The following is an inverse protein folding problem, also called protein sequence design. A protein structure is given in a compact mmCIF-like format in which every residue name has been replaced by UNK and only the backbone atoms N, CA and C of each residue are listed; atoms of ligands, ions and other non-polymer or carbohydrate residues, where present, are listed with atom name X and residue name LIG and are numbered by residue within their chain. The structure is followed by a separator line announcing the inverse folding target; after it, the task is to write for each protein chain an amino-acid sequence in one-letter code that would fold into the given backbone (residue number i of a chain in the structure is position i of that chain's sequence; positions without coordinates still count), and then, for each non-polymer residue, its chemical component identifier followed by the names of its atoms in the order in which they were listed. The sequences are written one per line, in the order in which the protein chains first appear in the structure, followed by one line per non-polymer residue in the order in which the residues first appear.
data_IF_959189012593
#
_entry.id   IF_959189012593
#
_cell.length_a   1.000
_cell.length_b   1.000
_cell.length_c   1.000
_cell.angle_alpha   90.00
_cell.angle_beta   90.00
_cell.angle_gamma   90.00
#
_symmetry.space_group_name_H-M   'P 1'
#
loop_
_entity.id
_entity.type
_entity.pdbx_description
1 polymer ?
#
# COMPACT_ATOMS: atom_id res chain seq x y z
N UNK A 1 -1.05 3.82 -77.46
CA UNK A 1 -1.38 2.53 -77.45
C UNK A 1 -1.45 1.83 -75.80
N UNK A 2 -0.16 2.45 -74.90
CA UNK A 2 0.67 1.80 -73.71
C UNK A 2 -0.40 2.84 -72.55
N UNK A 3 -0.83 3.25 -72.67
CA UNK A 3 -1.55 4.33 -71.13
C UNK A 3 -3.03 3.54 -70.67
N UNK A 4 -3.65 3.39 -71.39
CA UNK A 4 -4.68 2.59 -71.46
C UNK A 4 -4.77 1.00 -70.82
N UNK A 5 -3.70 0.35 -71.08
CA UNK A 5 -3.71 -1.11 -71.28
C UNK A 5 -3.41 -0.88 -69.46
N UNK A 6 -2.33 -0.29 -69.08
CA UNK A 6 -2.00 0.04 -67.48
C UNK A 6 -2.96 0.09 -66.87
N UNK A 7 -3.73 1.35 -66.86
CA UNK A 7 -5.16 1.42 -66.45
C UNK A 7 -5.98 0.14 -65.96
N UNK A 8 -6.45 -0.83 -67.34
CA UNK A 8 -7.21 -1.78 -67.68
C UNK A 8 -6.29 -2.82 -66.05
N UNK A 9 -5.23 -2.88 -66.24
CA UNK A 9 -4.37 -3.74 -66.06
C UNK A 9 -4.61 -3.84 -64.33
N UNK A 10 -4.75 -2.17 -63.63
CA UNK A 10 -4.44 -1.41 -62.30
C UNK A 10 -5.86 -1.86 -61.63
N UNK A 11 -7.22 -1.54 -62.86
CA UNK A 11 -8.73 -2.07 -62.81
C UNK A 11 -8.99 -3.06 -62.10
N UNK A 12 -8.23 -4.34 -62.71
CA UNK A 12 -8.20 -5.81 -62.56
C UNK A 12 -7.98 -5.81 -61.60
N UNK A 13 -6.65 -5.54 -61.56
CA UNK A 13 -6.41 -6.25 -59.81
C UNK A 13 -6.83 -5.53 -58.81
N UNK A 14 -7.48 -4.21 -58.88
CA UNK A 14 -8.18 -3.58 -58.01
C UNK A 14 -9.35 -4.38 -57.97
N UNK A 15 -9.83 -4.96 -58.89
CA UNK A 15 -11.35 -5.83 -58.79
C UNK A 15 -11.32 -7.23 -58.14
N UNK A 16 -9.96 -7.85 -58.17
CA UNK A 16 -9.62 -8.96 -57.67
C UNK A 16 -9.07 -8.89 -56.10
N UNK A 17 -8.59 -7.71 -56.21
CA UNK A 17 -8.41 -7.18 -54.66
C UNK A 17 -9.91 -7.23 -53.49
N UNK A 18 -11.04 -6.81 -54.62
CA UNK A 18 -12.04 -6.28 -54.02
C UNK A 18 -12.57 -7.64 -53.42
N UNK A 19 -12.50 -8.49 -54.48
CA UNK A 19 -13.17 -9.62 -54.23
C UNK A 19 -12.74 -10.56 -53.23
N UNK A 20 -11.22 -10.26 -52.77
CA UNK A 20 -10.93 -10.99 -52.23
C UNK A 20 -11.25 -10.32 -50.64
N UNK A 21 -10.94 -9.31 -50.79
CA UNK A 21 -11.63 -8.90 -49.29
C UNK A 21 -13.06 -8.49 -48.96
N UNK A 22 -14.26 -9.35 -50.07
CA UNK A 22 -15.27 -9.49 -49.98
C UNK A 22 -15.75 -10.66 -49.36
N UNK A 23 -14.79 -11.87 -49.76
CA UNK A 23 -14.54 -13.21 -49.99
C UNK A 23 -14.37 -13.09 -48.24
N UNK A 24 -13.26 -12.30 -47.58
CA UNK A 24 -12.44 -12.34 -46.45
C UNK A 24 -13.49 -12.10 -45.21
N UNK A 25 -14.11 -10.80 -45.65
CA UNK A 25 -15.38 -10.24 -44.83
C UNK A 25 -16.74 -10.95 -44.42
N UNK A 26 -17.04 -12.10 -45.96
CA UNK A 26 -18.17 -12.82 -45.76
C UNK A 26 -17.59 -14.19 -44.46
N UNK A 27 -16.06 -14.56 -45.07
CA UNK A 27 -15.92 -15.60 -43.94
C UNK A 27 -15.94 -15.43 -42.81
N UNK A 28 -15.45 -13.79 -42.10
CA UNK A 28 -15.13 -13.34 -41.05
C UNK A 28 -17.03 -12.88 -40.36
N UNK A 29 -17.70 -13.28 -41.20
CA UNK A 29 -18.86 -12.82 -40.91
C UNK A 29 -19.77 -14.55 -40.20
N UNK A 30 -18.98 -15.50 -40.60
CA UNK A 30 -19.18 -17.01 -40.86
C UNK A 30 -19.15 -17.30 -39.06
N UNK A 31 -19.37 -17.67 -38.51
CA UNK A 31 -19.87 -18.19 -36.72
C UNK A 31 -18.69 -19.68 -36.92
N UNK A 32 -18.58 -21.14 -38.00
CA UNK A 32 -17.99 -22.13 -37.78
C UNK A 32 -16.73 -21.46 -38.21
N UNK A 33 -16.05 -20.78 -39.08
CA UNK A 33 -15.11 -19.81 -39.65
C UNK A 33 -14.25 -19.13 -38.41
N UNK A 34 -14.79 -18.55 -37.72
CA UNK A 34 -14.35 -17.62 -36.62
C UNK A 34 -14.34 -18.45 -35.77
N UNK A 35 -14.81 -19.61 -35.24
CA UNK A 35 -14.58 -20.87 -34.68
C UNK A 35 -13.44 -21.17 -34.44
N UNK A 36 -12.94 -21.70 -35.79
CA UNK A 36 -11.92 -22.47 -36.29
C UNK A 36 -10.76 -21.45 -35.97
N UNK A 37 -10.77 -20.52 -36.40
CA UNK A 37 -9.52 -19.34 -36.34
C UNK A 37 -9.16 -19.75 -34.69
N UNK A 38 -10.35 -19.30 -33.93
CA UNK A 38 -10.06 -18.89 -32.51
C UNK A 38 -9.24 -20.43 -31.80
N UNK A 39 -9.56 -21.43 -32.29
CA UNK A 39 -9.34 -22.80 -32.29
C UNK A 39 -7.90 -22.56 -32.45
N UNK A 40 -7.77 -22.49 -33.37
CA UNK A 40 -5.84 -22.81 -34.05
C UNK A 40 -5.10 -21.73 -33.59
N UNK A 41 -6.15 -20.59 -33.08
CA UNK A 41 -5.33 -19.27 -32.26
C UNK A 41 -5.12 -19.45 -30.96
N UNK A 42 -5.80 -20.13 -30.64
CA UNK A 42 -5.63 -20.81 -28.83
C UNK A 42 -4.29 -21.94 -28.99
N UNK A 43 -4.53 -22.71 -29.58
CA UNK A 43 -3.00 -23.31 -29.91
C UNK A 43 -1.52 -22.83 -29.84
N UNK A 44 -1.62 -21.81 -31.10
CA UNK A 44 -0.65 -21.43 -31.26
C UNK A 44 0.22 -20.11 -30.31
N UNK A 45 -1.20 -19.49 -29.64
CA UNK A 45 -0.96 -18.52 -28.35
C UNK A 45 -1.18 -19.09 -27.27
N UNK A 46 -1.27 -20.42 -26.91
CA UNK A 46 -1.20 -21.20 -25.58
C UNK A 46 -0.02 -20.59 -24.98
N UNK A 47 0.16 -19.97 -24.05
CA UNK A 47 0.91 -19.76 -22.73
C UNK A 47 1.00 -20.63 -21.44
N UNK A 48 1.86 -21.72 -21.04
CA UNK A 48 1.26 -22.17 -19.87
C UNK A 48 1.72 -21.18 -18.34
N UNK A 49 0.62 -21.63 -17.91
CA UNK A 49 0.76 -21.01 -16.28
C UNK A 49 0.12 -19.08 -16.52
N UNK A 50 -0.15 -18.68 -18.00
CA UNK A 50 -1.10 -17.41 -18.48
C UNK A 50 -1.75 -16.79 -17.17
N UNK A 51 -2.43 -17.03 -16.47
CA UNK A 51 -2.84 -16.50 -14.81
C UNK A 51 -2.03 -16.30 -13.77
N UNK A 52 -0.58 -16.99 -13.91
CA UNK A 52 0.58 -16.67 -12.65
C UNK A 52 1.20 -15.72 -13.51
N UNK A 53 1.40 -15.35 -14.33
CA UNK A 53 2.63 -14.64 -15.44
C UNK A 53 1.33 -13.12 -15.34
N UNK A 54 0.16 -12.94 -15.07
CA UNK A 54 -1.02 -11.97 -15.14
C UNK A 54 -0.65 -10.70 -14.09
N UNK A 55 -0.09 -9.57 -14.51
CA UNK A 55 0.40 -8.95 -13.43
C UNK A 55 1.44 -9.12 -12.58
N UNK A 56 1.99 -10.14 -12.93
CA UNK A 56 3.63 -10.54 -12.43
C UNK A 56 4.83 -9.24 -12.58
N UNK A 57 4.66 -8.28 -13.56
CA UNK A 57 6.06 -8.07 -14.09
C UNK A 57 5.45 -6.44 -12.90
N UNK A 58 6.40 -6.13 -11.87
CA UNK A 58 6.22 -5.43 -10.70
C UNK A 58 6.93 -3.47 -11.70
N UNK A 59 7.30 -3.77 -12.42
CA UNK A 59 7.84 -2.13 -13.08
C UNK A 59 6.93 -1.94 -13.87
N UNK A 60 5.65 -2.52 -14.42
CA UNK A 60 4.86 -2.42 -15.43
C UNK A 60 4.06 -1.79 -15.22
N UNK A 61 3.23 -0.50 -15.50
CA UNK A 61 1.71 -0.12 -15.45
C UNK A 61 1.08 0.19 -16.42
N UNK A 62 -0.02 -0.17 -16.61
CA UNK A 62 -1.20 -0.03 -17.63
C UNK A 62 -1.62 1.30 -17.77
N UNK A 63 -1.88 2.26 -18.82
CA UNK A 63 -2.32 3.21 -18.60
C UNK A 63 -3.89 2.88 -20.02
N UNK A 64 -4.50 3.60 -19.96
CA UNK A 64 -5.80 3.40 -21.12
C UNK A 64 -5.12 3.40 -22.36
N UNK A 65 -4.43 4.46 -22.50
CA UNK A 65 -3.39 4.56 -23.97
C UNK A 65 -2.37 3.47 -24.58
N UNK A 66 -1.75 3.24 -23.21
CA UNK A 66 -0.43 2.44 -23.22
C UNK A 66 -0.28 2.03 -22.20
N UNK A 67 1.79 1.93 -22.01
CA UNK A 67 2.27 1.14 -21.12
C UNK A 67 3.17 1.55 -20.36
N UNK A 68 3.44 2.16 -19.06
CA UNK A 68 4.94 2.65 -18.80
C UNK A 68 5.70 1.36 -18.09
N UNK A 69 6.89 2.04 -18.22
CA UNK A 69 7.52 0.98 -17.94
C UNK A 69 9.04 1.89 -16.90
N UNK A 70 8.65 1.18 -16.02
CA UNK A 70 9.83 1.74 -15.15
C UNK A 70 11.08 1.33 -14.56
N UNK A 71 11.46 0.40 -15.62
CA UNK A 71 12.83 0.06 -15.41
C UNK A 71 13.25 0.52 -16.44
N UNK A 72 12.74 0.73 -17.91
CA UNK A 72 13.18 1.46 -19.45
C UNK A 72 13.16 3.27 -19.35
N UNK A 73 12.32 3.53 -18.29
CA UNK A 73 11.73 4.80 -17.91
C UNK A 73 11.18 5.16 -19.40
N UNK A 74 10.53 4.49 -20.13
CA UNK A 74 9.61 5.04 -20.95
C UNK A 74 8.29 5.09 -21.22
N UNK A 75 7.45 5.52 -21.66
CA UNK A 75 6.09 5.24 -22.21
C UNK A 75 5.72 4.82 -24.00
N UNK A 76 4.79 3.96 -24.16
CA UNK A 76 5.07 2.98 -25.20
C UNK A 76 4.01 2.08 -25.41
N UNK A 77 3.66 1.23 -26.60
CA UNK A 77 2.69 0.62 -26.76
C UNK A 77 2.02 -0.18 -25.87
N UNK A 78 1.10 -1.05 -25.78
CA UNK A 78 1.23 -2.27 -24.88
C UNK A 78 1.52 -3.28 -25.90
N UNK A 79 2.12 -4.68 -25.12
CA UNK A 79 2.35 -6.02 -26.33
C UNK A 79 1.87 -6.78 -25.02
N UNK A 80 1.52 -7.90 -26.17
CA UNK A 80 0.67 -8.72 -25.13
C UNK A 80 1.96 -9.90 -24.31
N UNK A 81 2.95 -9.65 -24.16
CA UNK A 81 4.33 -10.23 -23.96
C UNK A 81 4.08 -9.28 -22.18
N UNK A 82 3.78 -8.40 -22.01
CA UNK A 82 3.76 -7.63 -20.58
C UNK A 82 2.85 -7.98 -19.60
N UNK A 83 1.80 -9.07 -19.88
CA UNK A 83 0.86 -10.18 -19.69
C UNK A 83 0.06 -8.98 -18.29
N UNK A 84 0.08 -7.84 -18.53
CA UNK A 84 -1.38 -7.21 -18.09
C UNK A 84 -2.28 -7.42 -18.14
N UNK A 85 -3.52 -6.89 -17.21
CA UNK A 85 -4.75 -6.80 -17.18
C UNK A 85 -4.94 -6.18 -15.71
N UNK A 86 -4.31 -5.18 -15.28
CA UNK A 86 -4.83 -3.74 -14.75
C UNK A 86 -4.29 -2.79 -15.48
N UNK A 87 -5.00 -1.83 -15.25
CA UNK A 87 -5.01 -0.48 -15.77
C UNK A 87 -5.33 0.78 -14.64
N UNK A 88 -4.36 1.72 -15.07
CA UNK A 88 -4.85 2.75 -13.55
C UNK A 88 -6.52 3.94 -13.95
N UNK A 89 -6.74 3.08 -15.39
CA UNK A 89 -8.05 4.32 -15.68
C UNK A 89 -8.17 5.40 -16.10
N UNK A 90 -6.53 5.72 -16.34
CA UNK A 90 -5.96 7.21 -16.64
C UNK A 90 -5.18 6.81 -17.95
N UNK A 91 -5.40 8.20 -19.05
CA UNK A 91 -4.44 8.38 -19.84
C UNK A 91 -3.13 8.99 -19.04
N UNK A 92 -2.03 8.56 -19.75
CA UNK A 92 -0.69 8.69 -19.42
C UNK A 92 -0.63 10.07 -20.07
N UNK A 93 -0.06 11.13 -19.06
CA UNK A 93 -0.28 12.62 -20.11
C UNK A 93 1.67 12.80 -20.04
N UNK A 94 2.41 13.14 -20.47
CA UNK A 94 3.72 14.10 -20.57
C UNK A 94 3.91 14.63 -19.58
N UNK A 95 4.74 14.29 -18.06
CA UNK A 95 5.32 15.79 -17.25
C UNK A 95 5.30 16.82 -17.96
N UNK A 96 4.73 17.57 -17.18
CA UNK A 96 4.91 19.44 -17.46
C UNK A 96 5.29 20.08 -16.58
N UNK A 97 6.02 20.91 -15.74
CA UNK A 97 6.49 21.15 -14.69
C UNK A 97 5.60 22.78 -14.39
N UNK A 98 5.07 23.09 -15.79
CA UNK A 98 4.61 24.71 -15.84
C UNK A 98 2.84 24.42 -15.92
N UNK A 99 2.38 23.08 -15.81
CA UNK A 99 1.03 22.79 -15.88
C UNK A 99 -0.02 23.06 -14.67
N UNK A 100 -0.82 24.12 -14.53
CA UNK A 100 -1.75 24.37 -13.56
C UNK A 100 -2.44 23.65 -12.77
N UNK A 101 -2.60 22.42 -13.11
CA UNK A 101 -2.90 20.93 -12.35
C UNK A 101 -1.97 20.23 -11.37
N UNK A 102 -0.52 20.20 -11.93
CA UNK A 102 0.58 20.31 -11.05
C UNK A 102 0.59 21.06 -10.27
N UNK A 103 1.05 22.32 -10.54
CA UNK A 103 0.61 23.43 -9.30
C UNK A 103 -0.87 23.48 -8.57
N UNK A 104 -1.84 22.61 -8.86
CA UNK A 104 -2.87 22.46 -7.93
C UNK A 104 -2.81 21.44 -6.84
N UNK A 105 -1.97 20.72 -7.41
CA UNK A 105 -1.70 19.06 -6.48
C UNK A 105 -0.84 19.69 -5.82
N UNK A 106 0.71 20.07 -6.10
CA UNK A 106 1.68 20.28 -5.23
C UNK A 106 1.06 20.99 -4.21
N UNK A 107 0.52 22.25 -4.53
CA UNK A 107 -1.01 23.13 -3.40
C UNK A 107 -1.43 22.12 -2.28
N UNK A 108 -2.20 21.53 -2.72
CA UNK A 108 -2.86 20.49 -2.12
C UNK A 108 -1.80 19.61 -0.98
N UNK A 109 -1.06 19.11 -1.40
CA UNK A 109 0.05 18.50 -0.49
C UNK A 109 0.86 19.41 0.30
N UNK A 110 0.50 20.61 0.01
CA UNK A 110 1.47 21.42 0.77
C UNK A 110 0.25 22.02 1.69
N UNK A 111 -1.25 21.67 1.52
CA UNK A 111 -1.68 21.97 2.84
C UNK A 111 -2.13 20.62 3.85
N UNK A 112 -1.97 19.87 3.08
CA UNK A 112 -1.98 18.11 3.98
C UNK A 112 -0.83 18.03 4.51
N UNK A 113 0.14 18.47 4.19
CA UNK A 113 2.02 17.96 5.06
C UNK A 113 2.34 19.52 4.87
N UNK A 114 2.06 20.44 5.51
CA UNK A 114 2.34 21.87 5.61
C UNK A 114 4.14 21.82 5.93
N UNK A 115 5.05 20.85 6.52
CA UNK A 115 6.42 20.51 6.88
C UNK A 115 6.68 20.27 5.50
N UNK A 116 7.70 20.84 5.05
CA UNK A 116 8.15 20.06 3.56
C UNK A 116 9.14 18.86 3.16
N UNK A 117 10.18 18.86 4.56
CA UNK A 117 10.30 17.29 4.87
C UNK A 117 9.43 15.69 4.70
N UNK A 118 8.32 16.45 5.48
CA UNK A 118 7.01 15.30 5.75
C UNK A 118 6.18 15.17 4.22
N UNK A 119 6.02 16.54 3.75
CA UNK A 119 5.74 16.27 2.09
C UNK A 119 6.27 15.40 1.34
N UNK A 120 8.00 15.58 1.33
CA UNK A 120 8.27 15.43 0.29
C UNK A 120 8.65 13.75 0.61
N UNK A 121 8.35 13.39 1.81
CA UNK A 121 8.65 11.63 2.38
C UNK A 121 7.06 11.26 1.56
N UNK A 122 5.85 12.08 1.62
CA UNK A 122 4.80 11.75 1.64
C UNK A 122 4.90 11.10 -0.31
N UNK A 123 5.21 12.14 -0.67
CA UNK A 123 5.02 12.23 -2.30
C UNK A 123 5.97 10.86 -2.73
N UNK A 124 7.28 10.85 -2.17
CA UNK A 124 7.81 9.63 -2.06
C UNK A 124 7.68 8.58 -1.98
N UNK A 125 7.10 8.59 -0.49
CA UNK A 125 5.89 7.16 -0.20
C UNK A 125 5.00 6.84 -1.58
N UNK A 126 3.93 7.84 -1.85
CA UNK A 126 3.48 7.48 -3.17
C UNK A 126 4.00 7.45 -4.31
N UNK A 127 5.23 7.68 -4.52
CA UNK A 127 5.82 7.32 -5.77
C UNK A 127 6.69 5.82 -5.78
N UNK A 128 7.29 5.63 -4.49
CA UNK A 128 7.27 4.13 -4.57
C UNK A 128 6.56 3.04 -4.56
N UNK A 129 5.06 3.73 -4.45
CA UNK A 129 3.84 2.55 -4.51
C UNK A 129 3.59 2.25 -6.23
N UNK A 130 4.36 3.15 -6.97
CA UNK A 130 4.33 3.04 -8.28
C UNK A 130 4.69 1.15 -8.95
N UNK A 131 5.64 1.21 -8.02
CA UNK A 131 6.44 -0.21 -8.29
C UNK A 131 5.77 -1.27 -7.35
N UNK A 132 5.50 -2.44 -8.08
CA UNK A 132 4.95 -3.48 -7.15
C UNK A 132 6.13 -4.40 -6.34
N UNK A 133 7.82 -3.72 -6.29
CA UNK A 133 8.61 -3.84 -5.89
C UNK A 133 8.26 -3.51 -3.77
N UNK A 134 8.52 -4.61 -3.04
CA UNK A 134 8.30 -4.58 -1.43
C UNK A 134 9.51 -4.73 -1.03
N UNK A 135 10.52 -3.83 -1.38
CA UNK A 135 12.15 -4.02 -0.28
C UNK A 135 12.20 -4.23 0.94
N UNK A 136 11.18 -2.92 1.20
CA UNK A 136 11.54 -2.12 2.43
C UNK A 136 10.88 -2.93 3.77
N UNK A 137 9.44 -3.66 3.54
CA UNK A 137 8.83 -4.50 4.08
C UNK A 137 8.24 -3.71 6.06
N UNK A 138 8.09 -2.60 4.81
CA UNK A 138 6.83 -1.83 5.71
C UNK A 138 5.52 -1.58 5.81
N UNK A 139 4.56 -1.03 7.05
CA UNK A 139 3.58 -1.03 7.32
C UNK A 139 3.34 0.16 7.84
N UNK A 140 2.63 1.06 6.99
CA UNK A 140 2.62 2.53 7.24
C UNK A 140 1.40 3.12 7.93
N UNK A 141 1.21 3.38 9.28
CA UNK A 141 0.00 3.93 9.83
C UNK A 141 0.24 5.23 10.05
N UNK A 142 -1.64 5.71 9.15
CA UNK A 142 -1.33 7.29 9.31
C UNK A 142 -2.28 7.86 9.89
N UNK A 143 -1.73 8.71 10.53
CA UNK A 143 -2.37 9.11 12.12
C UNK A 143 -3.11 10.72 12.10
N UNK A 144 -3.49 11.39 12.87
CA UNK A 144 -4.60 12.48 13.21
C UNK A 144 -5.50 12.65 13.39
N UNK A 145 -6.28 14.10 13.62
CA UNK A 145 -6.92 14.58 14.65
C UNK A 145 -8.24 14.41 13.70
N UNK A 146 -8.55 13.78 12.51
CA UNK A 146 -9.95 13.65 11.54
C UNK A 146 -9.70 14.92 11.05
N UNK A 147 -10.43 15.29 10.07
CA UNK A 147 -10.15 16.26 8.21
C UNK A 147 -9.14 16.65 8.27
N UNK A 148 -7.80 15.70 8.35
CA UNK A 148 -6.80 16.65 8.36
C UNK A 148 -6.15 15.66 6.54
N UNK A 149 -7.11 15.35 5.78
CA UNK A 149 -6.54 14.93 4.29
C UNK A 149 -5.99 13.84 4.17
N UNK A 150 -5.77 12.71 5.44
CA UNK A 150 -5.44 11.32 4.88
C UNK A 150 -6.41 10.29 4.31
N UNK A 151 -7.85 10.33 4.34
CA UNK A 151 -8.67 9.65 3.05
C UNK A 151 -8.45 10.56 1.68
N UNK A 152 -8.56 11.64 1.92
CA UNK A 152 -7.94 12.63 0.36
C UNK A 152 -7.13 12.43 -0.32
N UNK A 153 -6.00 12.08 0.31
CA UNK A 153 -4.84 11.69 0.00
C UNK A 153 -4.96 10.06 -0.98
N UNK A 154 -5.56 9.32 0.12
CA UNK A 154 -5.60 8.01 -0.50
C UNK A 154 -6.60 8.14 -1.09
N UNK A 155 -7.95 8.59 -1.46
CA UNK A 155 -8.69 8.63 -2.66
C UNK A 155 -8.35 9.38 -3.99
N UNK A 156 -7.60 10.41 -3.88
CA UNK A 156 -6.67 10.44 -5.13
C UNK A 156 -5.65 9.95 -5.93
N UNK A 157 -5.02 8.94 -4.78
CA UNK A 157 -4.44 7.75 -5.38
C UNK A 157 -4.79 6.44 -5.85
N UNK A 158 -6.33 5.74 -4.49
CA UNK A 158 -6.84 4.90 -5.38
C UNK A 158 -7.62 5.21 -6.83
N UNK A 159 -7.88 6.69 -7.38
CA UNK A 159 -8.72 7.01 -8.38
C UNK A 159 -7.56 6.80 -9.81
N UNK A 160 -6.09 7.75 -9.22
CA UNK A 160 -4.73 7.40 -9.94
C UNK A 160 -4.37 6.36 -10.27
N UNK A 161 -4.36 5.67 -9.43
CA UNK A 161 -4.06 3.95 -9.74
C UNK A 161 -5.29 3.34 -10.00
N UNK A 162 -6.11 3.32 -9.91
CA UNK A 162 -7.24 2.11 -10.47
C UNK A 162 -7.20 0.85 -10.39
N UNK A 163 -7.26 -0.26 -10.94
CA UNK A 163 -6.94 -1.90 -10.56
C UNK A 163 -5.72 -1.74 -9.91
N UNK A 164 -4.78 -0.78 -9.44
CA UNK A 164 -3.46 -1.16 -8.62
C UNK A 164 -3.92 -1.16 -7.41
N UNK A 165 -4.67 -0.56 -6.56
CA UNK A 165 -5.27 -0.61 -5.60
C UNK A 165 -6.62 -1.60 -4.72
N UNK A 166 -6.17 -1.94 -3.72
CA UNK A 166 -7.14 -2.64 -2.68
C UNK A 166 -7.33 -1.97 -1.57
N UNK A 167 -8.73 -2.34 -0.77
CA UNK A 167 -8.74 -2.22 0.81
C UNK A 167 -9.05 -3.78 1.28
N UNK A 168 -8.50 -3.72 2.14
CA UNK A 168 -8.80 -4.99 3.33
C UNK A 168 -9.48 -4.70 4.61
N UNK A 169 -10.46 -4.96 4.79
CA UNK A 169 -10.88 -4.90 6.22
C UNK A 169 -10.45 -5.20 7.20
N UNK A 170 -10.30 -3.95 8.20
CA UNK A 170 -9.13 -3.90 9.29
C UNK A 170 -9.29 -5.48 10.20
N UNK A 171 -10.49 -5.72 10.12
CA UNK A 171 -10.49 -7.26 10.97
C UNK A 171 -9.47 -8.33 10.26
N UNK A 172 -8.61 -8.14 8.96
CA UNK A 172 -7.67 -9.16 8.45
C UNK A 172 -6.41 -9.03 9.51
N UNK A 173 -6.23 -7.38 9.93
CA UNK A 173 -5.29 -7.49 11.26
C UNK A 173 -5.40 -7.13 12.11
N UNK A 174 -6.51 -7.16 12.64
CA UNK A 174 -7.13 -7.51 14.12
C UNK A 174 -7.79 -8.55 15.00
N UNK A 175 -8.43 -9.29 13.91
CA UNK A 175 -9.14 -10.99 14.36
C UNK A 175 -7.81 -11.87 14.55
N UNK A 176 -8.56 -12.69 15.08
CA UNK A 176 -7.68 -14.32 15.06
C UNK A 176 -7.56 -14.67 14.21
N UNK A 177 -6.06 -15.38 13.63
CA UNK A 177 -5.85 -16.24 12.06
C UNK A 177 -7.31 -17.35 11.83
N UNK A 178 -7.79 -17.33 10.64
CA UNK A 178 -9.34 -17.72 10.10
C UNK A 178 -8.24 -18.81 10.02
N UNK A 179 -9.16 -20.16 10.12
CA UNK A 179 -8.43 -21.78 9.83
C UNK A 179 -7.84 -21.41 8.54
N UNK A 180 -6.94 -22.60 8.16
CA UNK A 180 -6.23 -23.03 7.00
C UNK A 180 -7.06 -23.08 6.19
N UNK A 181 -8.26 -23.98 6.21
CA UNK A 181 -9.42 -24.14 5.07
C UNK A 181 -10.31 -22.93 4.62
N UNK A 182 -10.11 -21.72 5.29
CA UNK A 182 -11.20 -20.49 5.21
C UNK A 182 -10.83 -19.78 3.81
N UNK A 183 -11.41 -19.22 2.91
CA UNK A 183 -11.28 -18.27 1.96
C UNK A 183 -10.97 -17.25 2.24
N UNK A 184 -10.00 -16.59 2.00
CA UNK A 184 -9.10 -15.58 2.23
C UNK A 184 -9.54 -14.16 0.45
N UNK A 185 -10.34 -14.00 0.22
CA UNK A 185 -11.13 -13.54 -1.07
C UNK A 185 -10.62 -12.14 -1.00
N UNK A 186 -10.17 -11.28 0.18
CA UNK A 186 -9.68 -10.30 0.27
C UNK A 186 -8.26 -10.14 0.08
N UNK A 187 -7.14 -11.12 0.61
CA UNK A 187 -5.86 -11.49 0.41
C UNK A 187 -5.85 -11.88 -1.51
N UNK A 188 -6.97 -12.91 -2.06
CA UNK A 188 -6.76 -13.46 -3.63
C UNK A 188 -6.76 -12.22 -4.24
N UNK A 189 -7.63 -11.12 -3.87
CA UNK A 189 -8.07 -10.16 -4.75
C UNK A 189 -6.75 -8.63 -4.82
N UNK A 190 -5.91 -9.19 -3.87
CA UNK A 190 -4.80 -8.30 -3.69
C UNK A 190 -3.37 -8.64 -4.98
N UNK A 191 -3.39 -9.94 -5.39
CA UNK A 191 -2.78 -10.22 -6.18
C UNK A 191 -2.15 -9.22 -7.19
N UNK A 192 -1.42 -8.76 -7.70
CA UNK A 192 -0.72 -7.92 -8.18
C UNK A 192 -0.68 -6.68 -8.04
N UNK A 193 -1.85 -6.23 -6.99
CA UNK A 193 -1.93 -4.47 -6.24
C UNK A 193 -0.64 -3.88 -5.99
N UNK A 194 -0.40 -2.73 -6.10
CA UNK A 194 0.73 -1.74 -5.20
C UNK A 194 0.03 -1.24 -3.90
N UNK A 195 -1.04 -0.85 -4.13
CA UNK A 195 -1.28 -0.62 -2.42
C UNK A 195 -2.34 -1.45 -1.65
N UNK A 196 -2.67 -1.51 -0.60
CA UNK A 196 -3.48 -1.99 0.48
C UNK A 196 -3.66 -1.16 1.47
N UNK A 197 -4.68 -0.59 1.46
CA UNK A 197 -5.33 0.21 2.55
C UNK A 197 -6.21 -0.40 3.82
N UNK A 198 -6.10 -0.45 5.05
CA UNK A 198 -6.89 -0.27 6.12
C UNK A 198 -7.42 1.08 6.41
N UNK A 199 -8.67 0.88 7.23
CA UNK A 199 -9.22 2.02 7.54
C UNK A 199 -9.64 1.96 8.91
N UNK A 200 -9.84 2.52 10.43
CA UNK A 200 -10.51 2.46 10.79
C UNK A 200 -10.81 1.29 11.77
N UNK A 201 -9.40 0.78 12.31
CA UNK A 201 -9.49 0.24 13.53
C UNK A 201 -10.29 0.83 14.53
N UNK A 202 -11.05 -0.15 15.34
CA UNK A 202 -12.02 0.27 16.76
C UNK A 202 -10.70 0.68 17.71
N UNK A 203 -11.26 1.39 18.66
CA UNK A 203 -10.06 2.15 19.68
C UNK A 203 -9.57 0.84 20.27
N UNK A 204 -10.40 -0.56 21.03
CA UNK A 204 -9.59 -1.73 21.39
C UNK A 204 -9.10 -2.33 20.86
N UNK A 205 -8.86 -2.28 19.46
CA UNK A 205 -8.43 -3.25 18.25
C UNK A 205 -6.90 -3.22 18.57
N UNK A 206 -6.38 -5.20 18.82
CA UNK A 206 -5.30 -4.95 18.99
C UNK A 206 -4.28 -5.77 17.50
N UNK A 207 -3.62 -5.15 16.82
CA UNK A 207 -2.77 -5.84 15.59
C UNK A 207 -1.67 -7.02 16.14
N UNK A 208 -2.45 -7.99 14.90
CA UNK A 208 -1.87 -9.28 14.81
C UNK A 208 -0.65 -9.51 14.01
N UNK A 209 0.34 -8.95 14.89
CA UNK A 209 1.85 -8.98 14.79
C UNK A 209 2.35 -9.88 14.04
N UNK A 210 1.81 -11.22 14.11
CA UNK A 210 1.85 -12.59 12.98
C UNK A 210 2.12 -12.54 11.80
N UNK A 211 0.34 -11.83 11.86
CA UNK A 211 0.20 -12.03 9.96
C UNK A 211 0.56 -10.40 9.30
N UNK A 212 0.76 -9.70 10.19
CA UNK A 212 1.74 -8.18 9.39
C UNK A 212 2.72 -8.21 9.41
N UNK A 213 3.49 -9.19 10.16
CA UNK A 213 5.38 -9.67 9.41
C UNK A 213 4.84 -10.30 8.45
N UNK A 214 3.44 -11.44 8.15
CA UNK A 214 3.92 -11.99 7.08
C UNK A 214 2.87 -11.44 5.69
N UNK A 215 2.60 -10.12 5.95
CA UNK A 215 2.11 -9.51 5.15
C UNK A 215 2.77 -8.53 4.37
N UNK A 216 3.98 -8.07 5.33
CA UNK A 216 4.68 -7.44 5.11
C UNK A 216 6.45 -8.02 4.43
N UNK A 217 6.10 -9.21 5.02
CA UNK A 217 7.69 -9.87 5.15
C UNK A 217 8.48 -9.94 3.75
N UNK A 218 7.73 -9.90 2.39
CA UNK A 218 7.89 -10.16 0.68
C UNK A 218 8.16 -11.33 0.72
N UNK A 219 7.56 -12.84 1.86
CA UNK A 219 7.58 -13.72 1.34
C UNK A 219 6.43 -14.10 0.80
N UNK A 220 6.19 -15.58 -0.06
CA UNK A 220 5.06 -15.52 -0.63
C UNK A 220 4.20 -16.14 0.20
N UNK A 221 2.90 -15.80 -0.30
CA UNK A 221 1.48 -15.89 0.47
C UNK A 221 0.85 -16.75 0.08
N UNK A 222 -0.03 -18.28 1.06
CA UNK A 222 -1.09 -18.43 0.22
C UNK A 222 -2.46 -17.84 0.72
N UNK A 223 -3.32 -18.05 0.22
CA UNK A 223 -4.40 -17.23 -0.32
C UNK A 223 -5.48 -18.61 -1.17
N UNK A 224 -6.64 -17.99 -0.64
CA UNK A 224 -7.88 -19.23 -1.66
C UNK A 224 -9.10 -18.06 -1.79
N UNK A 225 -9.40 -17.72 -3.10
CA UNK A 225 -10.60 -17.33 -3.41
C UNK A 225 -11.89 -18.15 -3.25
N UNK A 226 -12.99 -17.56 -2.82
CA UNK A 226 -14.13 -18.39 -2.76
C UNK A 226 -14.49 -19.51 -4.17
N UNK A 227 -14.55 -20.60 -3.80
CA UNK A 227 -14.92 -22.10 -4.69
C UNK A 227 -13.91 -22.25 -5.59
N UNK A 228 -12.38 -21.43 -5.54
CA UNK A 228 -11.33 -21.89 -6.35
C UNK A 228 -10.06 -22.41 -5.82
N UNK A 229 -9.36 -23.09 -6.52
CA UNK A 229 -8.04 -23.24 -5.92
C UNK A 229 -7.35 -22.27 -5.07
N UNK A 230 -6.58 -22.98 -3.86
CA UNK A 230 -5.31 -21.95 -3.27
C UNK A 230 -4.19 -21.40 -4.90
N UNK A 231 -3.75 -20.33 -4.27
CA UNK A 231 -2.93 -19.43 -4.76
C UNK A 231 -1.95 -19.05 -4.46
N UNK A 232 -0.98 -19.12 -4.85
CA UNK A 232 0.26 -18.18 -3.85
C UNK A 232 1.01 -17.35 -4.61
N UNK A 233 1.50 -16.77 -4.24
CA UNK A 233 2.13 -14.97 -4.55
C UNK A 233 2.89 -14.47 -3.52
N UNK A 234 4.21 -13.64 -4.05
CA UNK A 234 4.69 -12.70 -3.46
C UNK A 234 3.49 -11.66 -3.69
N UNK A 235 3.42 -10.88 -2.22
CA UNK A 235 3.13 -9.49 -2.01
C UNK A 235 3.47 -8.39 -2.63
N UNK A 236 2.88 -7.81 -3.76
CA UNK A 236 3.25 -6.45 -4.69
C UNK A 236 2.73 -5.29 -3.88
N UNK A 237 2.07 -5.39 -2.97
CA UNK A 237 1.50 -4.22 -2.38
C UNK A 237 1.77 -3.89 -1.31
N UNK A 238 2.16 -2.37 -0.96
CA UNK A 238 2.76 -1.49 0.54
C UNK A 238 1.31 -1.86 1.05
N UNK A 239 1.60 -1.33 2.73
CA UNK A 239 0.52 -1.86 3.78
C UNK A 239 0.06 0.15 4.15
N UNK A 240 -1.05 0.15 3.97
CA UNK A 240 -1.61 1.84 5.01
C UNK A 240 -2.51 1.31 5.69
N UNK A 241 -2.21 1.79 6.99
CA UNK A 241 -3.40 2.04 8.06
C UNK A 241 -3.66 3.23 8.46
N UNK A 242 -5.21 3.74 8.19
CA UNK A 242 -5.45 5.18 8.20
C UNK A 242 -6.18 4.56 9.86
N UNK A 243 -5.96 5.76 10.80
CA UNK A 243 -6.39 5.68 11.87
C UNK A 243 -6.76 6.99 12.63
N UNK A 244 -7.32 7.28 13.60
CA UNK A 244 -7.37 8.39 14.35
C UNK A 244 -6.41 8.18 15.79
N UNK A 245 -6.86 6.99 16.17
CA UNK A 245 -5.92 5.98 17.89
C UNK A 245 -5.61 5.28 16.93
N UNK A 246 -3.83 5.07 17.22
CA UNK A 246 -3.08 3.84 17.05
C UNK A 246 -3.57 2.74 17.51
N UNK A 247 -3.62 1.73 16.84
CA UNK A 247 -4.28 0.56 17.68
C UNK A 247 -2.82 -0.03 18.71
N UNK A 248 -3.25 -1.11 19.75
CA UNK A 248 -2.33 -1.91 20.85
C UNK A 248 -1.37 -2.82 19.66
N UNK A 249 -0.13 -2.49 19.94
CA UNK A 249 0.65 -3.40 19.48
C UNK A 249 1.85 -4.15 20.52
N UNK A 250 0.92 -5.66 20.45
CA UNK A 250 1.21 -6.59 21.19
C UNK A 250 2.72 -7.17 21.09
N UNK A 251 3.45 -6.30 21.09
CA UNK A 251 5.29 -6.90 20.80
C UNK A 251 6.15 -5.59 20.77
N UNK A 252 7.48 -6.35 21.68
CA UNK A 252 8.35 -5.21 21.95
C UNK A 252 9.52 -5.24 21.20
N UNK A 253 9.54 -6.91 20.17
CA UNK A 253 10.48 -7.37 19.35
C UNK A 253 10.79 -6.47 18.28
N UNK A 254 12.24 -6.17 17.76
CA UNK A 254 12.61 -4.89 16.91
C UNK A 254 12.18 -5.50 15.43
N UNK A 255 11.93 -6.81 15.29
CA UNK A 255 11.08 -7.19 13.81
C UNK A 255 9.87 -6.62 14.02
N UNK A 256 9.06 -6.37 14.74
CA UNK A 256 7.94 -5.58 14.51
C UNK A 256 7.97 -3.91 13.92
N UNK A 257 8.44 -3.88 15.21
CA UNK A 257 8.75 -1.93 15.47
C UNK A 257 9.81 -1.95 14.03
N UNK A 258 10.71 -2.22 13.57
CA UNK A 258 11.28 -1.71 12.47
C UNK A 258 10.32 -1.59 10.74
N UNK A 259 9.36 -2.20 10.81
CA UNK A 259 8.27 -2.56 10.00
C UNK A 259 7.61 -1.45 9.87
N UNK A 260 6.85 -0.91 11.01
CA UNK A 260 6.11 -0.04 11.57
C UNK A 260 6.57 1.41 11.09
N UNK A 261 5.44 2.34 10.80
CA UNK A 261 5.62 3.59 10.56
C UNK A 261 4.98 4.54 10.80
N UNK A 262 4.78 5.19 11.95
CA UNK A 262 3.94 6.17 12.33
C UNK A 262 4.20 7.65 11.33
N UNK A 263 3.08 7.47 10.42
CA UNK A 263 3.36 8.84 9.81
C UNK A 263 1.43 10.23 10.10
N UNK A 264 2.35 11.25 10.69
CA UNK A 264 1.36 11.90 11.48
C UNK A 264 0.91 13.19 10.48
N UNK A 265 -0.80 13.25 10.17
CA UNK A 265 -0.88 14.19 9.64
C UNK A 265 -1.93 15.50 10.93
N UNK A 266 -0.68 16.23 10.51
CA UNK A 266 -0.78 18.02 11.85
C UNK A 266 -1.79 18.80 10.97
N UNK A 267 -2.49 19.05 9.66
CA UNK A 267 -3.17 19.49 9.39
C UNK A 267 -4.33 19.38 9.42
N UNK A 268 -5.30 20.70 9.52
CA UNK A 268 -7.05 20.47 9.84
C UNK A 268 -7.63 20.80 8.54
N UNK A 269 -8.50 20.51 8.17
CA UNK A 269 -9.47 21.47 7.28
C UNK A 269 -10.51 21.62 7.49
N UNK A 270 -11.06 23.00 8.03
CA UNK A 270 -12.47 23.28 8.62
C UNK A 270 -12.62 24.58 7.78
N UNK A 271 -13.88 25.18 8.30
CA UNK A 271 -14.62 26.28 7.87
C UNK A 271 -13.87 27.64 7.81
N UNK A 272 -13.22 28.03 9.36
CA UNK A 272 -13.11 28.84 9.85
C UNK A 272 -11.29 28.86 10.52
N UNK A 273 -10.40 28.59 9.36
CA UNK A 273 -9.05 28.20 9.81
C UNK A 273 -8.76 29.12 10.74
N UNK A 274 -8.10 29.30 11.73
CA UNK A 274 -7.11 30.07 12.79
C UNK A 274 -5.52 30.06 12.68
N UNK A 275 -5.13 28.66 13.11
CA UNK A 275 -4.12 28.43 13.22
C UNK A 275 -3.09 27.91 11.92
N UNK A 276 -1.72 28.26 12.36
CA UNK A 276 -0.82 27.89 11.01
C UNK A 276 -1.10 26.62 10.17
N UNK A 277 -1.84 25.57 11.07
CA UNK A 277 -1.87 24.17 10.19
C UNK A 277 -3.48 24.12 9.85
N UNK A 278 -4.07 25.34 9.82
CA UNK A 278 -5.72 24.94 9.61
C UNK A 278 -5.86 25.88 7.94
N UNK A 279 -6.83 24.85 7.65
CA UNK A 279 -7.01 25.29 6.12
C UNK A 279 -8.27 25.30 5.68
N UNK A 280 -8.50 26.07 4.66
CA UNK A 280 -10.48 25.71 4.39
C UNK A 280 -10.81 24.83 3.62
N UNK A 281 -11.70 24.06 3.79
CA UNK A 281 -11.96 22.80 3.91
C UNK A 281 -13.06 22.80 2.01
N UNK A 282 -12.79 22.34 1.15
CA UNK A 282 -13.16 22.30 -0.35
C UNK A 282 -14.11 21.04 -0.19
N UNK A 283 -14.95 21.28 -0.42
CA UNK A 283 -16.70 20.53 -0.35
C UNK A 283 -16.69 19.53 -1.91
N UNK A 284 -15.57 20.46 -2.78
CA UNK A 284 -15.35 20.33 -3.91
C UNK A 284 -14.18 19.55 -4.58
N UNK A 285 -13.33 19.49 -3.79
CA UNK A 285 -12.12 18.34 -4.16
C UNK A 285 -12.57 17.41 -4.48
N UNK A 286 -13.31 16.09 -4.23
CA UNK A 286 -13.52 14.90 -4.99
C UNK A 286 -13.77 15.02 -5.86
N UNK A 287 -14.00 16.30 -6.31
CA UNK A 287 -15.08 16.51 -8.31
C UNK A 287 -13.63 17.55 -9.26
N UNK A 288 -12.26 17.47 -8.49
CA UNK A 288 -11.50 17.89 -9.57
C UNK A 288 -10.30 16.99 -9.22
N UNK A 289 -10.74 15.63 -8.57
CA UNK A 289 -9.53 14.14 -8.72
C UNK A 289 -9.66 13.92 -9.88
N UNK A 290 -10.62 13.51 -10.71
CA UNK A 290 -10.94 13.01 -12.14
C UNK A 290 -9.76 13.52 -13.25
N UNK A 291 -9.78 15.02 -12.90
CA UNK A 291 -8.96 15.47 -13.79
C UNK A 291 -7.17 15.57 -13.51
N UNK A 292 -7.23 15.43 -11.90
CA UNK A 292 -5.80 15.67 -11.40
C UNK A 292 -5.51 14.27 -11.29
N UNK A 293 -5.95 13.11 -11.85
CA UNK A 293 -5.32 11.69 -11.62
C UNK A 293 -3.86 11.50 -12.53
N UNK A 294 -4.40 11.78 -14.02
CA UNK A 294 -3.21 11.82 -14.99
C UNK A 294 -1.76 12.39 -14.84
N UNK A 295 -1.93 13.52 -14.10
CA UNK A 295 -1.53 14.40 -13.97
C UNK A 295 -0.45 14.55 -12.69
N UNK A 296 -1.33 13.33 -11.43
CA UNK A 296 -0.50 13.34 -10.09
C UNK A 296 0.44 12.00 -10.40
N UNK A 297 -0.06 11.07 -11.24
CA UNK A 297 0.29 9.96 -11.71
C UNK A 297 1.97 10.61 -12.15
N UNK A 298 2.00 11.53 -13.16
CA UNK A 298 3.06 12.02 -13.88
C UNK A 298 4.52 12.96 -12.84
N UNK A 299 3.68 13.64 -12.23
CA UNK A 299 3.76 13.75 -10.87
C UNK A 299 4.68 12.69 -10.06
N UNK A 300 4.44 11.76 -9.68
CA UNK A 300 4.66 10.80 -8.83
C UNK A 300 6.12 10.06 -9.68
N UNK A 301 6.03 9.83 -10.93
CA UNK A 301 6.71 9.13 -12.22
C UNK A 301 7.88 10.00 -11.61
N UNK A 302 8.02 11.56 -11.72
CA UNK A 302 9.33 12.16 -11.56
C UNK A 302 9.70 12.38 -10.02
N UNK A 303 8.65 11.90 -9.16
CA UNK A 303 9.39 11.78 -7.65
C UNK A 303 9.73 10.30 -7.59
N UNK A 304 9.86 9.38 -8.40
CA UNK A 304 9.69 7.74 -8.16
C UNK A 304 11.70 7.91 -8.32
N UNK A 305 12.07 8.23 -9.28
CA UNK A 305 13.95 8.27 -9.82
C UNK A 305 15.14 8.50 -8.70
N UNK A 306 14.46 9.55 -8.00
CA UNK A 306 15.30 10.07 -6.72
C UNK A 306 15.19 8.86 -5.94
N UNK A 307 14.42 7.98 -5.26
CA UNK A 307 14.07 7.08 -4.53
C UNK A 307 14.92 5.87 -5.32
N UNK A 308 14.97 5.38 -6.83
CA UNK A 308 15.21 4.28 -7.51
C UNK A 308 17.21 4.10 -7.26
N UNK A 309 17.52 5.95 -6.98
CA UNK A 309 18.58 5.73 -6.90
C UNK A 309 19.20 5.83 -5.74
N UNK A 310 18.30 6.16 -4.43
CA UNK A 310 18.53 5.41 -2.74
C UNK A 310 18.27 4.33 -2.60
N UNK A 311 17.98 3.30 -3.76
CA UNK A 311 17.34 2.12 -2.94
C UNK A 311 16.09 2.21 -1.74
N UNK A 312 15.96 2.79 -1.12
CA UNK A 312 14.95 3.17 -0.30
C UNK A 312 14.10 4.65 -0.47
N UNK A 313 13.06 4.33 0.29
CA UNK A 313 12.08 5.78 0.79
C UNK A 313 13.13 6.53 2.12
N UNK A 314 13.58 7.72 2.13
CA UNK A 314 14.11 8.41 3.63
C UNK A 314 12.94 8.52 4.10
N UNK A 315 13.58 8.02 5.58
CA UNK A 315 12.65 8.00 6.27
C UNK A 315 12.68 9.15 7.28
N UNK A 316 12.13 10.64 7.31
CA UNK A 316 12.68 11.73 8.05
C UNK A 316 12.40 11.49 9.55
N UNK A 317 13.52 12.01 10.42
CA UNK A 317 13.84 12.18 12.13
C UNK A 317 12.00 12.39 12.52
N UNK A 318 10.73 12.87 11.76
CA UNK A 318 9.62 13.12 12.60
C UNK A 318 8.83 11.47 12.46
N UNK A 319 9.04 10.84 10.92
CA UNK A 319 8.36 9.66 10.87
C UNK A 319 8.82 8.45 12.13
N UNK A 320 10.20 8.72 12.04
CA UNK A 320 10.83 7.89 13.03
C UNK A 320 10.42 8.26 14.63
N UNK A 321 10.71 9.16 14.94
CA UNK A 321 10.12 9.84 16.63
C UNK A 321 8.45 9.70 16.82
N UNK A 322 7.93 9.82 15.63
CA UNK A 322 6.21 9.50 15.94
C UNK A 322 6.15 7.60 16.38
N UNK A 323 7.32 7.04 15.53
CA UNK A 323 7.08 5.70 15.65
C UNK A 323 7.71 5.36 16.88
N UNK A 324 8.79 5.97 17.86
CA UNK A 324 9.32 5.99 18.87
C UNK A 324 8.47 5.87 19.51
N UNK A 325 7.86 7.64 19.75
CA UNK A 325 6.79 7.26 20.96
C UNK A 325 5.53 6.25 20.91
N UNK A 326 5.15 5.75 19.73
CA UNK A 326 3.87 5.10 19.53
C UNK A 326 4.26 3.30 20.54
N UNK A 327 6.05 3.57 19.68
CA UNK A 327 6.63 2.56 21.04
C UNK A 327 6.77 2.32 22.13
N UNK A 328 7.35 3.46 22.66
CA UNK A 328 6.93 3.41 23.84
C UNK A 328 5.56 3.70 24.67
N UNK A 329 4.55 4.09 24.24
CA UNK A 329 3.18 3.99 24.58
C UNK A 329 2.81 2.78 24.62
N UNK A 330 3.12 1.93 23.89
CA UNK A 330 2.90 0.46 23.74
C UNK A 330 4.06 -0.62 25.08
N UNK A 331 5.10 -0.35 25.60
CA UNK A 331 5.79 -0.88 26.58
C UNK A 331 5.19 -0.52 27.59
N UNK A 332 4.44 -0.74 28.21
CA UNK A 332 3.86 -0.93 29.16
C UNK A 332 4.68 -1.50 30.40
N UNK A 333 5.87 -2.19 29.86
CA UNK A 333 6.53 -2.49 31.24
C UNK A 333 7.23 -1.67 31.73
N UNK A 334 8.12 -0.92 30.60
CA UNK A 334 8.40 0.21 30.75
C UNK A 334 8.28 1.44 31.50
N UNK A 335 6.82 1.99 31.32
CA UNK A 335 6.23 2.37 32.06
C UNK A 335 5.71 2.33 33.57
N UNK A 336 5.28 0.88 33.65
CA UNK A 336 5.22 0.03 34.95
C UNK A 336 6.73 0.03 35.68
N UNK A 337 7.89 0.20 35.16
CA UNK A 337 9.04 0.52 36.03
C UNK A 337 9.42 1.80 36.02
N UNK A 338 9.45 3.17 35.51
CA UNK A 338 9.16 4.45 35.34
C UNK A 338 8.69 4.82 36.59
N UNK A 339 7.09 4.06 36.65
CA UNK A 339 6.26 5.19 37.49
C UNK A 339 6.33 3.44 39.10
N UNK A 340 7.42 2.76 39.26
CA UNK A 340 6.66 2.22 39.95
C UNK A 340 7.99 1.32 40.69
N UNK A 341 9.07 1.63 40.12
CA UNK A 341 10.58 0.94 40.53
C UNK A 341 11.52 2.57 40.33
N UNK A 342 12.29 2.32 41.97
CA UNK A 342 13.16 3.41 42.24
C UNK A 342 14.20 2.86 43.06
N UNK A 343 15.25 3.23 42.56
CA UNK A 343 16.82 2.77 43.50
C UNK A 343 16.62 2.55 45.05
N UNK A 344 16.36 2.09 45.65
CA UNK A 344 16.42 1.46 46.79
C UNK A 344 17.10 0.73 47.34
N UNK A 345 17.70 0.97 49.08
CA UNK A 345 18.32 -0.54 49.23
C UNK A 345 17.61 -1.69 49.70
N UNK A 346 16.12 -1.85 49.67
CA UNK A 346 15.54 -2.85 49.85
C UNK A 346 14.61 -3.46 48.49
N UNK A 347 14.94 -4.34 48.31
CA UNK A 347 14.53 -5.28 46.75
C UNK A 347 13.14 -5.78 47.09
N UNK A 348 12.54 -5.78 46.06
CA UNK A 348 11.05 -6.45 45.88
C UNK A 348 11.63 -7.87 45.29
N UNK A 349 10.96 -8.72 45.56
CA UNK A 349 10.89 -9.92 45.38
C UNK A 349 10.39 -10.22 43.45
N UNK A 350 10.44 -10.97 42.63
CA UNK A 350 9.87 -10.77 41.18
C UNK A 350 8.90 -11.13 41.16
N UNK A 351 7.72 -11.89 42.48
CA UNK A 351 6.63 -12.45 42.66
C UNK A 351 5.66 -11.32 43.20
N UNK A 352 6.83 -10.11 44.18
CA UNK A 352 5.82 -9.02 44.12
C UNK A 352 5.86 -8.08 43.07
N UNK A 353 6.88 -7.86 42.40
CA UNK A 353 6.79 -6.94 41.52
C UNK A 353 5.79 -7.11 40.31
N UNK A 354 5.61 -8.42 40.20
CA UNK A 354 4.50 -9.19 39.24
C UNK A 354 3.44 -8.96 39.62
N UNK A 355 3.05 -9.21 41.20
CA UNK A 355 1.79 -8.96 41.14
C UNK A 355 1.10 -7.70 41.19
N UNK A 356 1.81 -6.75 41.38
CA UNK A 356 1.87 -5.53 41.59
C UNK A 356 1.96 -4.82 40.44
N UNK A 357 2.54 -5.48 39.06
CA UNK A 357 2.29 -4.86 37.54
C UNK A 357 1.15 -5.50 37.52
N UNK A 358 0.82 -7.17 37.92
CA UNK A 358 -0.80 -7.73 37.38
C UNK A 358 -1.74 -6.82 38.04
N UNK A 359 -1.80 -6.09 39.07
CA UNK A 359 -3.05 -5.40 39.89
C UNK A 359 -3.14 -4.11 39.10
N UNK A 360 -1.90 -3.37 39.21
CA UNK A 360 -1.67 -2.35 37.98
C UNK A 360 -2.23 -2.02 36.66
N UNK A 361 -2.43 -3.43 36.00
CA UNK A 361 -2.87 -3.75 34.66
C UNK A 361 -3.62 -4.42 34.81
N UNK A 362 -5.27 -3.76 34.29
CA UNK A 362 -6.69 -4.12 34.30
C UNK A 362 -6.33 -5.77 33.38
N UNK A 363 -7.11 -6.61 34.61
CA UNK A 363 -7.17 -8.28 34.65
C UNK A 363 -7.17 -9.19 33.15
N UNK A 364 -7.30 -8.05 32.01
CA UNK A 364 -7.10 -9.20 30.93
C UNK A 364 -5.88 -8.60 29.92
N UNK A 365 -4.74 -8.03 30.41
CA UNK A 365 -3.47 -7.25 29.53
C UNK A 365 -2.22 -8.47 29.67
N UNK A 366 -2.24 -9.37 31.09
CA UNK A 366 -1.14 -10.27 31.00
C UNK A 366 -1.24 -11.13 30.04
N UNK A 367 0.53 -11.07 29.30
CA UNK A 367 0.86 -12.60 29.30
C UNK A 367 1.30 -13.42 29.97
N UNK A 368 1.82 -14.56 29.23
CA UNK A 368 2.20 -15.89 30.64
C UNK A 368 3.61 -15.37 30.96
N UNK A 369 3.54 -15.91 32.28
CA UNK A 369 4.58 -15.33 33.80
C UNK A 369 5.83 -15.15 32.93
N UNK A 370 6.12 -16.31 31.56
CA UNK A 370 7.68 -16.48 31.18
C UNK A 370 8.10 -15.78 31.11
N UNK A 371 7.42 -14.15 30.03
CA UNK A 371 7.51 -13.21 29.22
C UNK A 371 8.37 -11.95 29.80
N UNK A 372 7.70 -11.68 30.77
CA UNK A 372 8.02 -10.60 31.89
C UNK A 372 9.29 -10.43 32.76
N UNK A 373 9.59 -11.64 32.86
CA UNK A 373 11.07 -12.46 33.29
C UNK A 373 11.95 -12.38 32.54
N UNK A 374 11.80 -12.48 31.15
CA UNK A 374 12.99 -11.97 30.13
C UNK A 374 12.74 -10.77 29.47
N UNK A 375 11.91 -10.28 30.14
CA UNK A 375 11.84 -8.74 29.77
C UNK A 375 12.30 -8.08 30.65
N UNK A 376 12.51 -8.31 31.94
CA UNK A 376 13.67 -7.50 32.81
C UNK A 376 14.29 -7.62 33.02
N UNK A 377 14.99 -9.05 32.60
CA UNK A 377 16.28 -9.59 32.47
C UNK A 377 16.60 -8.72 31.41
N UNK A 378 16.32 -8.88 30.12
CA UNK A 378 17.01 -7.65 29.21
C UNK A 378 17.21 -6.03 30.00
N UNK A 379 17.04 -5.91 30.46
CA UNK A 379 16.67 -4.57 30.54
C UNK A 379 17.74 -4.10 31.97
N UNK A 380 18.14 -5.14 32.47
CA UNK A 380 19.41 -5.25 34.08
C UNK A 380 18.91 -5.57 35.27
N UNK A 381 17.55 -5.89 34.72
CA UNK A 381 16.96 -5.95 35.84
C UNK A 381 17.10 -7.30 36.63
N UNK A 382 17.71 -8.06 37.16
CA UNK A 382 18.11 -9.32 37.72
C UNK A 382 16.61 -9.93 38.80
N UNK A 383 16.87 -11.09 38.30
CA UNK A 383 15.47 -11.62 39.48
C UNK A 383 16.29 -12.18 41.00
N UNK A 384 17.06 -10.92 41.47
CA UNK A 384 17.57 -10.81 42.45
C UNK A 384 17.95 -9.16 43.19
N UNK A 385 17.77 -8.14 42.55
CA UNK A 385 18.06 -6.84 42.09
C UNK A 385 16.91 -6.09 41.96
N UNK A 386 15.98 -5.93 42.34
CA UNK A 386 14.70 -5.21 41.72
C UNK A 386 14.14 -3.74 43.13
N UNK A 387 14.36 -2.57 42.71
CA UNK A 387 14.48 -1.49 43.23
C UNK A 387 13.05 -1.03 43.71
N UNK A 388 12.65 -0.34 44.42
CA UNK A 388 11.26 -0.24 45.64
C UNK A 388 10.24 0.58 44.52
N UNK A 389 8.92 0.67 45.42
CA UNK A 389 8.21 1.35 45.06
C UNK A 389 7.65 3.10 45.51
N UNK A 390 7.33 3.98 44.96
CA UNK A 390 6.98 5.09 45.35
C UNK A 390 5.69 5.09 46.32
N UNK A 391 5.65 5.55 46.93
CA UNK A 391 4.01 5.52 47.97
C UNK A 391 3.13 5.93 46.99
N UNK A 392 2.28 6.04 47.57
CA UNK A 392 0.84 6.27 46.47
C UNK A 392 0.67 7.75 47.11
N UNK A 393 0.33 8.62 46.39
CA UNK A 393 0.32 10.03 47.16
C UNK A 393 -1.62 9.73 47.36
N UNK A 394 -1.90 9.80 48.98
CA UNK A 394 -3.54 10.12 48.79
C UNK A 394 -4.02 11.34 48.85
#
# INVERSE_FOLDING_TARGET
MSLVTTDKVKQQQHQELAKKYMDLALKLKNTPYKGNIMTECADMFFVDGFEAKLDSKTHLIGFENGVYDLAAREFRDGRPDDYLSFSTGCNYVPYNPTDPEIAHIRRFFSQVQPCPVMRDYLLSLFASFLSGECKDQKFHIWTGSGSNGKSACIDLFERSMGDYTCKFPVTLLTQKRAASNAATSELARAKGRRLAVLQEPSEDEKLHVGLMKELTGGDTIQCRALFKDPIEYRPQYKLVLLCNHLPSVPSDDGGTWRRLRVVEFKSKFCENPTAANEFPIDMTLSQKFPQWCSHFLTLLLEEYWPQVASNCVVEPEQVLACTREYQSNNDHVSAFIDECVEKADQFLTFAEAFNEFKAKMDSGKLRAFQTIKEMLADRGLSVGNLDRMLPEET
#
